data_IF_693163610214
#
_entry.id   IF_693163610214
#
_cell.length_a   1.000
_cell.length_b   1.000
_cell.length_c   1.000
_cell.angle_alpha   90.00
_cell.angle_beta   90.00
_cell.angle_gamma   90.00
#
_symmetry.space_group_name_H-M   'P 1'
#
loop_
_entity.id
_entity.type
_entity.pdbx_description
1 polymer ?
#
# COMPACT_ATOMS: atom_id res chain seq x y z
N UNK A 1 9.27 25.40 -17.08
CA UNK A 1 9.72 24.71 -16.21
C UNK A 1 8.58 24.09 -15.61
N UNK A 2 8.05 22.84 -15.69
CA UNK A 2 7.24 22.08 -14.46
C UNK A 2 7.85 22.40 -13.29
N UNK A 3 7.37 22.89 -11.88
CA UNK A 3 7.81 23.13 -10.87
C UNK A 3 7.18 21.87 -10.55
N UNK A 4 7.58 20.94 -10.18
CA UNK A 4 7.39 19.45 -9.39
C UNK A 4 7.70 20.05 -7.98
N UNK A 5 7.02 18.86 -6.91
CA UNK A 5 7.31 19.27 -5.46
C UNK A 5 8.41 18.47 -5.06
N UNK A 6 9.07 18.81 -4.22
CA UNK A 6 10.00 18.26 -3.42
C UNK A 6 9.45 18.11 -1.90
N UNK A 7 10.19 17.00 -1.19
CA UNK A 7 9.73 16.56 -0.13
C UNK A 7 10.30 17.28 1.00
N UNK A 8 9.94 17.42 2.27
CA UNK A 8 10.46 18.33 3.05
C UNK A 8 11.03 17.39 3.50
N UNK A 9 10.78 15.54 3.80
CA UNK A 9 11.38 14.68 4.26
C UNK A 9 11.44 13.28 3.30
N UNK A 10 12.47 12.28 3.29
CA UNK A 10 12.73 11.52 2.99
C UNK A 10 12.32 10.14 3.66
N UNK A 11 11.09 9.70 4.12
CA UNK A 11 11.55 7.96 4.68
C UNK A 11 11.74 6.80 4.08
N UNK A 12 11.62 5.80 4.37
CA UNK A 12 11.59 4.13 4.31
C UNK A 12 10.78 3.22 5.48
N UNK A 13 9.72 3.18 4.52
CA UNK A 13 8.39 2.38 5.81
C UNK A 13 8.50 0.67 4.92
N UNK A 14 8.81 -0.39 5.55
CA UNK A 14 9.07 -1.47 4.74
C UNK A 14 9.50 -1.22 3.95
N UNK A 15 10.04 -0.70 3.06
CA UNK A 15 10.82 -0.42 1.94
C UNK A 15 10.31 0.21 0.84
N UNK A 16 8.99 0.79 1.45
CA UNK A 16 8.51 2.03 0.45
C UNK A 16 9.26 3.32 0.38
N UNK A 17 9.73 4.29 -0.49
CA UNK A 17 10.12 5.35 -0.05
C UNK A 17 8.63 6.12 0.21
N UNK A 18 9.05 6.99 1.13
CA UNK A 18 7.71 7.76 1.72
C UNK A 18 8.21 9.28 1.59
N UNK A 19 8.11 10.12 0.23
CA UNK A 19 7.88 11.19 0.66
C UNK A 19 6.95 12.37 1.54
N UNK A 20 7.60 12.52 2.53
CA UNK A 20 6.13 13.90 3.24
C UNK A 20 6.51 15.11 2.77
N UNK A 21 5.24 15.51 2.86
CA UNK A 21 4.50 16.95 1.83
C UNK A 21 3.40 17.24 2.71
N UNK A 22 3.47 18.16 3.80
CA UNK A 22 2.27 18.15 4.68
C UNK A 22 1.85 19.50 4.01
N UNK A 23 0.16 19.23 4.03
CA UNK A 23 -0.57 20.09 2.78
C UNK A 23 -0.67 21.14 4.53
N UNK A 24 -0.49 21.24 5.51
CA UNK A 24 -0.73 22.17 6.52
C UNK A 24 0.78 22.79 6.73
N UNK A 25 1.74 22.57 5.73
CA UNK A 25 3.01 23.21 5.72
C UNK A 25 2.92 24.07 4.19
N UNK A 26 1.86 23.56 3.65
CA UNK A 26 1.91 23.88 2.14
C UNK A 26 0.69 24.24 1.86
N UNK A 27 -0.24 25.01 2.44
CA UNK A 27 -1.45 25.73 1.62
C UNK A 27 -1.11 27.30 1.39
N UNK A 28 -0.44 27.30 -0.03
CA UNK A 28 -0.50 29.02 -0.78
C UNK A 28 -1.98 29.16 -0.82
N UNK A 29 -2.68 28.12 -1.30
CA UNK A 29 -4.28 28.81 -1.35
C UNK A 29 -5.22 28.79 -0.59
N UNK A 30 -4.92 28.54 0.72
CA UNK A 30 -6.02 28.68 1.89
C UNK A 30 -7.18 27.39 1.80
N UNK A 31 -7.03 26.35 1.35
CA UNK A 31 -7.77 25.54 0.45
C UNK A 31 -8.12 24.95 2.61
N UNK A 32 -8.72 24.39 2.45
CA UNK A 32 -9.63 23.98 3.78
C UNK A 32 -9.18 22.39 3.91
N UNK A 33 -8.37 22.29 5.26
CA UNK A 33 -8.17 20.91 5.62
C UNK A 33 -8.76 20.87 6.80
N UNK A 34 -8.52 19.42 6.79
CA UNK A 34 -8.52 18.75 7.84
C UNK A 34 -8.22 18.48 9.15
N UNK A 35 -8.74 18.56 10.33
CA UNK A 35 -7.95 18.86 11.62
C UNK A 35 -7.38 17.41 11.98
N UNK A 36 -6.55 17.47 13.18
CA UNK A 36 -6.54 16.69 14.05
C UNK A 36 -7.62 16.30 14.51
N UNK A 37 -6.74 14.60 14.67
CA UNK A 37 -7.40 13.72 14.69
C UNK A 37 -8.41 13.76 16.70
N UNK A 38 -9.75 13.74 16.33
CA UNK A 38 -9.90 13.57 17.50
C UNK A 38 -10.42 12.63 18.17
N UNK A 39 -11.32 11.43 17.69
CA UNK A 39 -11.37 10.10 17.87
C UNK A 39 -10.13 9.21 18.09
N UNK A 40 -10.30 8.03 18.46
CA UNK A 40 -9.71 6.90 18.50
C UNK A 40 -9.13 6.50 17.23
N UNK A 41 -7.42 6.26 16.67
CA UNK A 41 -7.27 5.42 15.43
C UNK A 41 -7.35 3.83 16.11
N UNK A 42 -8.37 3.97 14.72
CA UNK A 42 -8.93 2.68 14.46
C UNK A 42 -8.08 1.89 13.57
N UNK A 43 -7.61 2.20 12.46
CA UNK A 43 -7.07 1.34 11.48
C UNK A 43 -6.99 2.15 10.14
N UNK A 44 -6.88 1.75 9.20
CA UNK A 44 -6.34 2.20 7.77
C UNK A 44 -7.33 1.96 6.82
N UNK A 45 -8.11 2.94 6.01
CA UNK A 45 -9.13 2.42 5.11
C UNK A 45 -8.17 3.00 3.38
N UNK A 46 -8.05 1.78 2.36
CA UNK A 46 -7.86 1.84 1.37
C UNK A 46 -8.55 1.70 0.63
N UNK A 47 -8.18 3.01 -0.66
CA UNK A 47 -8.85 3.78 -1.96
C UNK A 47 -8.18 2.72 -3.27
N UNK A 48 -8.61 3.01 -4.52
CA UNK A 48 -7.83 3.36 -5.46
C UNK A 48 -8.12 4.36 -6.53
N UNK A 49 -7.29 4.88 -6.63
CA UNK A 49 -7.46 5.99 -7.72
C UNK A 49 -6.95 5.64 -9.01
N UNK A 50 -7.46 6.20 -9.99
CA UNK A 50 -6.95 5.82 -11.66
C UNK A 50 -5.29 6.44 -11.72
N UNK A 51 -4.72 5.63 -12.55
CA UNK A 51 -3.42 5.71 -12.69
C UNK A 51 -3.82 6.96 -14.18
N UNK A 52 -2.51 8.07 -13.61
CA UNK A 52 -2.43 9.13 -14.70
C UNK A 52 -0.84 9.07 -15.73
N UNK A 53 -0.97 9.44 -16.83
CA UNK A 53 0.21 9.65 -17.63
C UNK A 53 1.02 10.86 -16.87
N UNK A 54 2.07 11.31 -16.42
CA UNK A 54 3.06 11.83 -16.43
C UNK A 54 4.11 11.92 -16.86
N UNK A 55 4.93 13.29 -16.50
CA UNK A 55 6.15 13.62 -17.09
C UNK A 55 7.66 12.69 -16.60
N UNK A 56 8.67 11.64 -17.06
CA UNK A 56 9.38 10.81 -16.41
C UNK A 56 10.10 11.36 -15.91
N UNK A 57 10.40 12.78 -15.30
CA UNK A 57 10.44 13.36 -13.90
C UNK A 57 9.63 13.69 -13.17
N UNK A 58 8.38 13.27 -12.98
CA UNK A 58 7.68 12.94 -11.66
C UNK A 58 7.05 11.54 -11.60
N UNK A 59 6.16 11.21 -10.63
CA UNK A 59 5.51 10.05 -10.23
C UNK A 59 4.31 10.41 -10.32
N UNK A 60 3.05 9.82 -10.88
CA UNK A 60 1.47 9.88 -10.11
C UNK A 60 1.49 9.78 -8.81
N UNK A 61 2.45 9.71 -7.88
CA UNK A 61 1.75 9.89 -6.48
C UNK A 61 2.27 11.87 -6.25
N UNK A 62 3.25 12.25 -7.15
CA UNK A 62 3.88 12.99 -6.39
C UNK A 62 2.43 14.00 -7.33
N UNK A 63 2.01 14.15 -8.72
CA UNK A 63 1.28 14.66 -9.48
C UNK A 63 -0.30 14.81 -8.60
N UNK A 64 -0.73 13.72 -8.10
CA UNK A 64 -1.90 13.78 -7.15
C UNK A 64 -1.65 14.34 -5.90
N UNK A 65 -0.38 14.45 -5.28
CA UNK A 65 -0.30 15.65 -4.11
C UNK A 65 -0.26 16.74 -4.43
N UNK A 66 0.85 17.20 -5.70
CA UNK A 66 0.91 18.78 -6.07
C UNK A 66 -0.94 19.04 -6.82
N UNK A 67 -1.74 18.17 -7.33
CA UNK A 67 -2.97 18.49 -7.54
C UNK A 67 -4.07 18.65 -6.55
N UNK A 68 -3.43 18.29 -5.08
CA UNK A 68 -4.61 18.46 -3.82
C UNK A 68 -4.02 19.53 -3.04
N UNK A 69 -2.88 19.93 -3.29
CA UNK A 69 -2.07 21.52 -2.77
C UNK A 69 -2.60 22.49 -3.59
N UNK A 70 -3.35 22.26 -4.98
CA UNK A 70 -3.54 23.39 -5.69
C UNK A 70 -5.00 23.47 -5.81
N UNK A 71 -6.03 22.55 -5.37
CA UNK A 71 -7.00 22.26 -4.97
C UNK A 71 -7.73 22.10 -6.35
N UNK A 72 -6.74 20.94 -7.15
CA UNK A 72 -7.91 20.09 -8.22
C UNK A 72 -8.19 19.00 -7.54
N UNK A 73 -7.87 18.32 -6.19
CA UNK A 73 -8.87 17.33 -5.95
C UNK A 73 -10.36 17.51 -5.03
N UNK A 74 -10.72 18.73 -5.40
CA UNK A 74 -12.06 19.36 -4.75
C UNK A 74 -11.58 19.24 -3.13
N UNK A 75 -12.74 18.54 -2.31
CA UNK A 75 -12.35 18.33 -1.05
C UNK A 75 -11.75 17.30 -0.59
N UNK A 76 -11.17 16.37 -1.84
CA UNK A 76 -10.50 15.09 -0.94
C UNK A 76 -9.36 15.67 -0.38
N UNK A 77 -8.80 15.14 0.67
CA UNK A 77 -7.54 15.35 1.36
C UNK A 77 -7.45 13.72 2.13
N UNK A 78 -6.16 13.46 1.59
CA UNK A 78 -5.71 11.92 2.18
C UNK A 78 -4.72 11.82 2.92
N UNK A 79 -4.03 10.75 3.71
CA UNK A 79 -2.72 10.96 4.06
C UNK A 79 -2.17 10.51 3.26
N UNK A 80 -2.53 9.62 1.90
CA UNK A 80 -1.19 9.18 0.88
C UNK A 80 -1.47 8.90 -0.34
N UNK A 81 -0.89 8.90 -1.26
CA UNK A 81 -0.69 8.97 -2.76
C UNK A 81 0.30 7.92 -2.63
N UNK A 82 -0.17 6.16 -3.26
CA UNK A 82 0.93 5.23 -3.56
C UNK A 82 0.88 4.56 -4.61
N UNK A 83 2.26 5.08 -5.79
CA UNK A 83 2.07 4.37 -7.05
C UNK A 83 3.13 3.30 -7.01
N UNK A 84 3.72 2.94 -7.97
CA UNK A 84 4.79 2.00 -8.43
C UNK A 84 6.00 2.35 -7.99
N UNK A 85 6.35 3.88 -7.36
CA UNK A 85 8.10 3.92 -7.55
C UNK A 85 7.95 4.56 -5.79
N UNK A 86 6.98 5.01 -5.18
CA UNK A 86 7.24 5.57 -4.26
C UNK A 86 5.27 5.88 -3.25
N UNK A 87 5.48 6.60 -1.68
CA UNK A 87 4.38 7.07 -1.85
C UNK A 87 4.55 8.79 -0.97
N UNK A 88 3.32 9.64 -1.42
CA UNK A 88 3.67 10.48 -1.12
C UNK A 88 2.57 10.55 0.52
N UNK A 89 2.66 11.28 1.25
CA UNK A 89 2.31 11.51 2.61
C UNK A 89 1.82 13.03 2.42
N UNK A 90 0.49 13.69 2.59
CA UNK A 90 -0.03 14.99 2.67
C UNK A 90 -0.15 15.26 3.86
N UNK A 91 -0.90 14.13 4.78
CA UNK A 91 -1.41 14.30 6.09
C UNK A 91 -0.61 13.77 7.55
N UNK A 92 0.24 14.90 8.45
CA UNK A 92 0.10 13.80 9.30
C UNK A 92 -0.70 13.04 9.80
N UNK A 93 -0.03 11.63 10.47
CA UNK A 93 -0.99 10.46 11.29
C UNK A 93 -2.12 10.62 11.81
N UNK A 94 -1.78 11.92 13.00
CA UNK A 94 -2.58 12.73 13.87
C UNK A 94 -4.00 13.31 12.87
N UNK A 95 -3.94 13.24 12.39
CA UNK A 95 -5.06 14.19 11.74
C UNK A 95 -6.30 13.37 11.00
N UNK A 96 -7.42 13.71 11.24
CA UNK A 96 -8.38 13.02 10.16
C UNK A 96 -7.85 13.34 8.21
N UNK A 97 -8.78 13.06 7.76
CA UNK A 97 -8.97 13.15 6.37
C UNK A 97 -10.16 13.05 5.81
N UNK A 98 -9.99 13.46 4.83
CA UNK A 98 -11.48 13.47 3.78
C UNK A 98 -11.55 12.91 3.11
N UNK A 99 -12.18 11.01 3.13
CA UNK A 99 -11.91 10.45 2.24
C UNK A 99 -13.24 9.57 1.57
N UNK A 100 -13.53 8.93 3.44
CA UNK A 100 -15.28 7.92 3.43
C UNK A 100 -16.07 8.38 2.70
N UNK A 101 -15.74 9.28 2.43
CA UNK A 101 -17.41 9.93 1.71
C UNK A 101 -17.98 9.27 0.45
N UNK A 102 -19.56 9.77 0.23
CA UNK A 102 -20.31 9.14 -0.92
C UNK A 102 -21.11 10.75 -1.35
N UNK A 103 -21.18 11.29 -2.69
CA UNK A 103 -21.29 11.96 -3.06
C UNK A 103 -23.01 12.39 -2.37
N UNK A 104 -23.37 13.21 -1.76
CA UNK A 104 -24.72 13.43 -1.56
C UNK A 104 -25.05 12.94 -0.07
N UNK A 105 -24.38 12.34 0.43
CA UNK A 105 -24.08 11.28 1.93
C UNK A 105 -23.00 11.66 2.29
N UNK A 106 -21.63 12.74 2.50
CA UNK A 106 -20.72 13.00 3.07
C UNK A 106 -21.07 13.13 4.50
N UNK A 107 -21.89 13.52 5.20
CA UNK A 107 -21.83 13.76 6.71
C UNK A 107 -23.12 12.83 6.87
N UNK A 108 -23.27 11.48 6.23
CA UNK A 108 -24.11 10.53 7.18
C UNK A 108 -22.79 9.35 7.71
N UNK A 109 -23.45 8.62 9.12
CA UNK A 109 -22.93 7.51 9.74
C UNK A 109 -22.50 6.69 8.79
N UNK A 110 -20.87 6.52 9.70
CA UNK A 110 -19.88 5.96 8.55
C UNK A 110 -19.01 6.81 8.18
N UNK A 111 -19.11 7.68 7.34
CA UNK A 111 -18.67 8.66 6.48
C UNK A 111 -17.55 9.13 7.35
N UNK A 112 -17.87 9.70 8.95
CA UNK A 112 -17.55 10.54 9.94
C UNK A 112 -16.41 9.60 10.21
N UNK A 113 -16.62 8.41 10.64
CA UNK A 113 -15.71 7.38 11.59
C UNK A 113 -15.15 7.13 10.32
N UNK A 114 -14.98 7.09 9.26
CA UNK A 114 -13.80 6.74 8.26
C UNK A 114 -13.13 7.87 8.21
N UNK A 115 -13.72 8.97 8.10
CA UNK A 115 -12.87 10.29 7.56
C UNK A 115 -11.96 10.39 9.34
N UNK A 116 -12.25 10.23 10.60
CA UNK A 116 -12.22 10.89 11.61
C UNK A 116 -11.24 9.65 12.85
N UNK A 117 -11.04 8.62 12.10
CA UNK A 117 -10.76 7.48 12.79
C UNK A 117 -9.65 6.38 11.75
N UNK A 118 -9.61 6.76 10.96
CA UNK A 118 -8.60 5.81 10.17
C UNK A 118 -7.68 7.08 9.09
N UNK A 119 -6.15 6.15 9.35
CA UNK A 119 -5.13 6.77 7.97
C UNK A 119 -5.53 6.11 6.69
N UNK A 120 -5.67 6.92 5.75
CA UNK A 120 -6.33 6.98 4.22
C UNK A 120 -5.36 6.68 2.91
N UNK A 121 -5.41 5.48 2.24
CA UNK A 121 -4.32 5.42 1.55
C UNK A 121 -4.64 5.43 -0.02
N UNK A 122 -4.46 6.49 -0.61
CA UNK A 122 -4.91 6.14 -2.10
C UNK A 122 -3.90 5.39 -2.90
N UNK A 123 -4.20 3.80 -3.40
CA UNK A 123 -3.40 3.08 -4.14
C UNK A 123 -4.15 3.60 -5.93
N UNK A 124 -2.86 4.09 -6.58
CA UNK A 124 -2.87 4.21 -8.05
C UNK A 124 -2.35 3.18 -9.24
N UNK A 125 -3.71 3.20 -9.61
CA UNK A 125 -3.35 1.53 -10.19
C UNK A 125 -4.68 2.29 -11.78
N UNK A 126 -4.13 1.22 -12.92
CA UNK A 126 -5.44 1.19 -13.83
C UNK A 126 -5.99 0.29 -13.98
N UNK A 127 -6.22 -0.90 -13.14
CA UNK A 127 -7.09 -2.15 -13.27
C UNK A 127 -6.37 -3.17 -14.24
N UNK A 128 -5.26 -3.04 -14.83
CA UNK A 128 -5.37 -3.68 -15.92
C UNK A 128 -4.27 -4.78 -15.79
N UNK A 129 -3.94 -4.94 -14.79
CA UNK A 129 -3.12 -6.02 -13.93
C UNK A 129 -1.80 -5.76 -14.49
N UNK A 130 -0.85 -5.04 -14.95
CA UNK A 130 -0.08 -4.99 -15.26
C UNK A 130 1.06 -5.03 -14.29
N UNK A 131 2.37 -4.61 -14.74
CA UNK A 131 3.57 -4.81 -13.80
C UNK A 131 3.30 -3.61 -12.99
N UNK A 132 3.18 -2.16 -13.38
CA UNK A 132 2.92 -1.07 -12.51
C UNK A 132 1.63 -1.35 -11.75
N UNK A 133 0.98 -1.97 -11.75
CA UNK A 133 -0.38 -1.80 -11.16
C UNK A 133 0.32 -3.04 -9.90
N UNK A 134 0.41 -4.08 -10.71
CA UNK A 134 1.23 -4.86 -9.07
C UNK A 134 2.08 -4.08 -8.17
N UNK A 135 3.26 -3.55 -8.99
CA UNK A 135 4.14 -2.75 -7.91
C UNK A 135 3.22 -1.64 -7.19
N UNK A 136 2.50 -0.86 -7.10
CA UNK A 136 1.54 0.06 -6.92
C UNK A 136 0.98 -0.57 -5.29
N UNK A 137 -0.03 -1.86 -5.79
CA UNK A 137 -0.49 -2.71 -4.92
C UNK A 137 0.24 -2.85 -3.67
N UNK A 138 2.12 -3.53 -4.20
CA UNK A 138 2.27 -4.11 -3.70
C UNK A 138 3.21 -2.80 -2.30
N UNK A 139 3.69 -2.13 -2.89
CA UNK A 139 3.53 -0.58 -2.54
C UNK A 139 2.96 -0.11 -1.16
N UNK A 140 1.61 -0.51 -1.31
CA UNK A 140 0.21 -0.40 -0.51
C UNK A 140 0.66 -1.51 0.42
N UNK A 141 0.80 -2.63 0.17
CA UNK A 141 0.92 -4.09 1.20
C UNK A 141 1.88 -3.64 1.68
N UNK A 142 2.98 -3.21 1.89
CA UNK A 142 4.03 -2.61 2.19
C UNK A 142 4.09 -1.44 3.57
N UNK A 143 3.45 -0.32 2.85
CA UNK A 143 2.77 0.58 3.63
C UNK A 143 1.77 0.25 4.55
N UNK A 144 1.30 -0.18 4.02
CA UNK A 144 -0.06 -0.88 5.51
C UNK A 144 0.56 -1.78 6.16
N UNK A 145 1.11 -2.79 6.08
CA UNK A 145 1.63 -3.43 7.08
C UNK A 145 2.97 -2.56 7.94
N UNK A 146 3.46 -1.65 7.76
CA UNK A 146 4.39 -0.99 8.06
C UNK A 146 3.21 0.07 9.42
N UNK A 147 2.12 0.70 8.73
CA UNK A 147 1.40 1.11 9.57
C UNK A 147 0.42 0.34 10.65
N UNK A 148 0.57 -0.92 10.30
CA UNK A 148 -0.58 -1.84 11.22
C UNK A 148 0.75 -2.34 11.95
N UNK A 149 2.26 -2.57 11.94
CA UNK A 149 3.05 -2.88 12.81
C UNK A 149 3.23 -2.23 14.47
N UNK A 150 3.40 -0.10 13.11
CA UNK A 150 3.74 0.66 14.09
C UNK A 150 2.29 1.13 14.98
N UNK A 151 1.45 1.48 14.61
CA UNK A 151 0.03 1.83 15.38
C UNK A 151 -0.90 0.65 15.65
N UNK A 152 -1.10 -0.22 15.03
CA UNK A 152 -2.04 -1.11 15.46
C UNK A 152 -3.23 -1.14 14.28
N UNK A 153 -4.27 -1.12 14.57
CA UNK A 153 -6.03 -1.23 13.83
C UNK A 153 -5.87 -1.76 12.69
N UNK A 154 -7.19 -1.92 12.34
CA UNK A 154 -8.27 -2.61 11.44
C UNK A 154 -7.80 -2.27 9.70
N UNK A 155 -8.58 -3.12 8.64
CA UNK A 155 -7.81 -2.18 7.30
C UNK A 155 -9.53 -2.61 6.89
N UNK A 156 -9.73 -1.54 6.40
CA UNK A 156 -10.82 -1.02 6.22
C UNK A 156 -11.05 -0.64 4.50
N UNK A 157 -11.76 -1.22 3.65
CA UNK A 157 -12.23 -0.37 2.27
C UNK A 157 -12.82 1.16 2.06
N UNK A 158 -12.72 1.84 0.99
CA UNK A 158 -13.95 2.39 1.44
C UNK A 158 -15.37 2.21 1.71
N UNK A 159 -15.54 1.36 0.45
CA UNK A 159 -16.53 0.23 0.20
C UNK A 159 -17.17 -0.20 1.63
N UNK A 160 -16.38 -0.57 2.32
CA UNK A 160 -17.18 -1.05 3.80
C UNK A 160 -17.50 0.29 4.60
N UNK A 161 -16.99 1.58 4.40
CA UNK A 161 -17.70 2.55 5.21
C UNK A 161 -19.02 3.14 4.32
N UNK A 162 -19.00 3.08 2.84
CA UNK A 162 -20.50 2.62 2.48
C UNK A 162 -20.99 1.81 2.60
N UNK A 163 -21.42 0.20 2.93
CA UNK A 163 -21.89 -0.55 3.83
C UNK A 163 -22.18 -0.06 5.22
N UNK A 164 -21.80 0.36 5.88
CA UNK A 164 -21.88 1.23 7.12
C UNK A 164 -22.77 1.96 6.83
N UNK A 165 -22.67 2.78 5.89
CA UNK A 165 -23.43 4.10 6.03
C UNK A 165 -25.19 3.62 5.29
N UNK A 166 -25.22 2.89 4.51
CA UNK A 166 -26.18 2.48 4.06
C UNK A 166 -27.01 1.58 4.66
N UNK A 167 -26.75 1.23 6.00
CA UNK A 167 -27.49 0.33 7.06
C UNK A 167 -27.11 -0.85 7.17
N UNK A 168 -26.36 -1.48 6.67
CA UNK A 168 -25.97 -2.62 6.15
C UNK A 168 -25.52 -3.24 7.48
N UNK A 169 -24.99 -4.68 8.15
CA UNK A 169 -24.83 -4.95 9.00
C UNK A 169 -23.73 -6.27 8.63
N UNK A 170 -22.93 -6.78 9.47
CA UNK A 170 -21.96 -8.06 9.23
C UNK A 170 -20.78 -7.43 10.00
N UNK A 171 -20.07 -8.58 9.99
CA UNK A 171 -18.25 -8.20 10.16
C UNK A 171 -17.14 -7.73 9.24
N UNK A 172 -16.37 -7.09 9.97
CA UNK A 172 -15.44 -6.44 8.91
C UNK A 172 -15.11 -7.21 7.35
N UNK A 173 -14.71 -7.71 7.68
CA UNK A 173 -14.87 -8.95 5.98
C UNK A 173 -15.79 -8.68 5.21
N UNK A 174 -16.76 -9.16 5.65
CA UNK A 174 -18.30 -8.89 5.30
C UNK A 174 -18.22 -8.00 4.76
N UNK A 175 -18.42 -6.80 5.34
CA UNK A 175 -18.92 -5.69 4.68
C UNK A 175 -17.52 -4.77 4.14
N UNK A 176 -16.43 -5.73 3.90
CA UNK A 176 -15.48 -4.79 2.74
C UNK A 176 -15.76 -5.81 1.87
N UNK A 177 -15.82 -7.00 1.40
CA UNK A 177 -16.17 -7.45 0.37
C UNK A 177 -17.85 -7.50 -0.33
N UNK A 178 -19.00 -7.06 0.56
CA UNK A 178 -20.64 -7.00 0.47
C UNK A 178 -20.46 -5.21 -0.90
N UNK A 179 -20.64 -5.72 -2.03
CA UNK A 179 -21.50 -4.40 -2.94
C UNK A 179 -21.98 -3.18 -2.42
N UNK A 180 -21.42 -2.19 -2.02
CA UNK A 180 -22.17 -1.03 -1.52
C UNK A 180 -23.10 -0.57 -2.83
N UNK A 181 -23.18 -0.87 -3.57
CA UNK A 181 -24.33 -0.14 -4.88
C UNK A 181 -23.75 1.07 -5.63
N UNK A 182 -22.56 1.27 -4.82
CA UNK A 182 -21.68 3.06 -5.40
C UNK A 182 -20.54 2.84 -6.31
N UNK A 183 -19.34 3.00 -5.71
CA UNK A 183 -17.85 2.83 -6.10
C UNK A 183 -17.42 1.38 -6.24
N UNK A 184 -18.14 0.73 -5.07
CA UNK A 184 -16.66 -0.19 -5.10
C UNK A 184 -15.73 -0.40 -4.57
N UNK A 185 -15.27 0.91 -4.21
CA UNK A 185 -13.83 1.32 -3.97
C UNK A 185 -12.91 0.18 -2.59
N UNK A 186 -11.79 0.13 -3.06
CA UNK A 186 -10.96 0.14 -3.77
C UNK A 186 -11.37 -0.85 -4.86
N UNK A 187 -11.62 -0.60 -6.19
CA UNK A 187 -12.38 -1.34 -7.39
C UNK A 187 -11.93 -2.58 -7.83
N UNK A 188 -9.95 -2.33 -8.11
CA UNK A 188 -9.32 -2.85 -8.67
C UNK A 188 -8.95 -3.90 -7.65
N UNK A 189 -8.37 -3.79 -6.09
CA UNK A 189 -8.15 -4.75 -5.17
C UNK A 189 -9.34 -5.69 -4.34
N UNK A 190 -10.31 -4.75 -4.21
CA UNK A 190 -11.35 -5.32 -3.84
C UNK A 190 -11.96 -6.58 -4.50
N UNK A 191 -12.15 -6.61 -5.06
CA UNK A 191 -12.70 -7.74 -6.04
C UNK A 191 -11.77 -9.49 -5.72
N UNK A 192 -10.48 -9.00 -5.34
CA UNK A 192 -9.72 -10.22 -4.41
C UNK A 192 -9.09 -9.42 -2.89
N UNK A 193 -10.06 -9.13 -2.31
CA UNK A 193 -9.61 -8.79 -0.95
C UNK A 193 -8.57 -9.86 -0.55
N UNK A 194 -9.23 -11.02 -0.05
CA UNK A 194 -8.05 -11.88 0.67
C UNK A 194 -6.70 -12.06 -0.12
N UNK A 195 -6.83 -12.01 -1.03
CA UNK A 195 -5.28 -12.20 -1.56
C UNK A 195 -4.61 -11.11 -1.13
N UNK A 196 -4.96 -9.82 -1.11
CA UNK A 196 -4.43 -8.48 -0.66
C UNK A 196 -4.19 -8.40 0.75
N UNK A 197 -5.33 -8.79 1.55
CA UNK A 197 -5.20 -9.16 2.77
C UNK A 197 -3.57 -10.33 3.68
N UNK A 198 -3.69 -11.24 2.86
CA UNK A 198 -2.50 -11.91 2.33
C UNK A 198 -1.26 -11.53 2.34
N UNK A 199 -1.16 -10.62 1.20
CA UNK A 199 -0.31 -9.64 0.88
C UNK A 199 0.54 -9.10 1.76
N UNK A 200 -0.54 -7.81 2.70
CA UNK A 200 -0.57 -7.32 3.80
C UNK A 200 0.18 -7.99 5.07
N UNK A 201 -0.23 -9.00 5.36
CA UNK A 201 -0.07 -9.88 6.76
C UNK A 201 1.40 -10.69 6.30
N UNK A 202 1.68 -10.94 5.29
CA UNK A 202 3.16 -11.15 4.50
C UNK A 202 4.07 -10.58 4.56
N UNK A 203 3.91 -9.12 4.73
CA UNK A 203 4.86 -8.00 5.11
C UNK A 203 4.66 -7.75 6.39
N UNK A 204 3.89 -8.37 7.29
CA UNK A 204 4.29 -7.78 9.05
C UNK A 204 5.12 -8.58 9.55
N UNK A 205 5.50 -7.78 10.67
CA UNK A 205 6.68 -8.51 11.30
C UNK A 205 6.42 -9.69 11.36
N UNK A 206 7.09 -10.73 11.62
CA UNK A 206 6.72 -12.14 12.24
C UNK A 206 6.62 -11.56 14.15
N UNK A 207 5.52 -12.32 14.80
CA UNK A 207 5.65 -12.66 16.36
C UNK A 207 6.87 -13.01 16.38
N UNK A 208 7.58 -12.55 17.35
CA UNK A 208 9.06 -13.71 18.13
C UNK A 208 8.98 -14.76 18.32
N UNK A 209 8.44 -15.74 17.41
CA UNK A 209 8.69 -16.92 17.88
C UNK A 209 10.11 -17.36 18.63
N UNK A 210 10.76 -17.95 19.33
CA UNK A 210 12.13 -18.17 19.75
C UNK A 210 12.87 -18.52 19.11
N UNK A 211 12.56 -19.03 17.85
CA UNK A 211 13.49 -19.45 16.95
C UNK A 211 14.24 -18.70 15.51
N UNK A 212 15.78 -18.55 16.13
CA UNK A 212 16.57 -17.76 14.97
C UNK A 212 16.26 -18.08 13.68
N UNK A 213 15.58 -19.04 13.14
CA UNK A 213 15.38 -19.80 11.36
C UNK A 213 14.82 -18.33 10.81
N UNK A 214 15.71 -18.64 9.19
CA UNK A 214 14.85 -17.54 8.82
C UNK A 214 14.10 -18.60 7.12
N UNK A 215 13.08 -18.05 6.81
CA UNK A 215 12.28 -18.90 5.55
C UNK A 215 12.88 -17.78 4.80
N UNK A 216 13.42 -18.47 3.36
CA UNK A 216 13.00 -17.39 2.11
C UNK A 216 12.65 -17.94 0.93
N UNK A 217 11.82 -17.36 -0.14
CA UNK A 217 11.50 -17.52 -0.90
C UNK A 217 12.77 -17.61 -2.69
N UNK A 218 13.02 -18.95 -2.71
CA UNK A 218 14.08 -19.01 -3.27
C UNK A 218 13.29 -19.45 -5.05
N UNK A 219 14.00 -18.46 -6.01
CA UNK A 219 13.62 -18.40 -7.34
C UNK A 219 14.67 -18.71 -8.64
N UNK A 220 15.81 -19.03 -8.20
CA UNK A 220 16.83 -19.88 -8.81
C UNK A 220 18.10 -20.35 -7.99
N UNK A 221 18.65 -21.47 -8.78
CA UNK A 221 19.87 -21.64 -7.97
C UNK A 221 21.01 -21.99 -9.46
N UNK A 222 22.10 -21.61 -8.95
CA UNK A 222 23.25 -21.31 -10.10
C UNK A 222 24.52 -22.06 -9.62
N UNK A 223 25.26 -22.67 -10.49
CA UNK A 223 26.42 -23.18 -10.26
C UNK A 223 27.72 -21.70 -10.64
N UNK A 224 26.96 -20.89 -11.38
CA UNK A 224 27.75 -19.88 -11.75
C UNK A 224 27.70 -18.31 -10.91
N UNK A 225 28.16 -17.45 -10.22
CA UNK A 225 28.05 -16.35 -9.88
C UNK A 225 27.45 -15.21 -10.95
N UNK A 226 27.90 -15.29 -11.76
CA UNK A 226 27.67 -14.55 -13.04
C UNK A 226 26.12 -14.71 -13.54
N UNK A 227 25.88 -15.79 -14.02
CA UNK A 227 24.56 -16.29 -13.88
C UNK A 227 23.56 -15.64 -13.40
N UNK A 228 23.98 -15.72 -11.76
CA UNK A 228 22.94 -15.78 -10.61
C UNK A 228 22.95 -14.34 -11.16
N UNK A 229 24.03 -13.75 -11.14
CA UNK A 229 23.74 -12.13 -10.65
C UNK A 229 23.17 -11.38 -12.42
N UNK A 230 23.27 -12.21 -13.39
CA UNK A 230 22.28 -12.26 -14.59
C UNK A 230 20.88 -12.12 -14.29
N UNK A 231 20.45 -13.49 -13.94
CA UNK A 231 19.00 -13.47 -13.19
C UNK A 231 18.70 -12.23 -12.01
N UNK A 232 19.69 -12.06 -11.13
CA UNK A 232 19.06 -11.32 -9.91
C UNK A 232 18.64 -10.09 -10.89
N UNK A 233 19.09 -9.83 -11.66
CA UNK A 233 19.42 -8.10 -12.44
C UNK A 233 17.59 -8.46 -13.10
N UNK A 234 17.18 -9.40 -13.52
CA UNK A 234 15.82 -9.49 -14.22
C UNK A 234 14.99 -9.30 -12.87
N UNK A 235 15.22 -10.49 -11.61
CA UNK A 235 14.15 -10.84 -10.49
C UNK A 235 14.19 -9.33 -10.00
N UNK A 236 15.21 -8.20 -9.58
CA UNK A 236 15.01 -7.22 -9.13
C UNK A 236 14.38 -6.52 -9.80
N UNK A 237 13.68 -6.96 -11.46
CA UNK A 237 12.87 -5.51 -11.56
C UNK A 237 10.96 -6.06 -11.87
N UNK A 238 10.64 -6.92 -10.67
CA UNK A 238 9.75 -7.12 -9.88
C UNK A 238 10.07 -6.84 -8.63
N UNK A 239 11.35 -7.98 -7.93
CA UNK A 239 11.49 -7.81 -6.51
C UNK A 239 12.86 -6.98 -6.55
N UNK A 240 12.74 -5.77 -6.52
CA UNK A 240 13.82 -5.05 -5.69
C UNK A 240 14.86 -5.33 -4.88
N UNK A 241 14.14 -5.86 -3.74
CA UNK A 241 15.07 -6.38 -2.46
C UNK A 241 15.40 -8.11 -2.42
N UNK A 242 15.70 -8.18 -3.80
CA UNK A 242 16.00 -9.47 -4.46
C UNK A 242 17.15 -9.43 -3.96
N UNK A 243 17.82 -10.61 -3.86
CA UNK A 243 19.44 -11.08 -3.35
C UNK A 243 19.68 -12.05 -3.69
N UNK A 244 21.40 -12.67 -3.84
CA UNK A 244 22.31 -13.82 -3.81
C UNK A 244 22.67 -14.21 -2.53
N UNK A 245 22.17 -15.53 -2.48
CA UNK A 245 22.74 -16.16 -1.17
C UNK A 245 23.96 -17.45 -1.67
N UNK A 246 25.47 -17.03 -1.56
CA UNK A 246 26.22 -18.07 -1.56
C UNK A 246 26.33 -18.96 -0.66
N UNK A 247 25.98 -20.30 -0.89
CA UNK A 247 26.10 -21.93 -0.26
C UNK A 247 26.47 -22.98 -1.02
N UNK A 248 27.25 -23.10 -1.63
CA UNK A 248 27.85 -24.30 -2.22
C UNK A 248 27.41 -23.97 -3.73
N UNK A 249 26.12 -23.13 -3.60
CA UNK A 249 25.83 -22.43 -4.96
C UNK A 249 25.10 -21.20 -4.89
N UNK A 250 24.75 -20.22 -6.17
CA UNK A 250 23.92 -19.08 -5.85
C UNK A 250 22.62 -19.13 -5.79
N UNK A 251 21.89 -18.87 -5.03
CA UNK A 251 20.66 -19.19 -4.60
C UNK A 251 19.74 -17.78 -4.82
N UNK A 252 18.92 -17.19 -5.97
CA UNK A 252 18.22 -16.09 -6.02
C UNK A 252 17.44 -15.75 -5.17
N UNK A 253 16.65 -15.04 -3.94
CA UNK A 253 16.31 -15.38 -3.10
C UNK A 253 15.47 -13.83 -3.40
N UNK A 254 13.58 -13.59 -2.86
CA UNK A 254 12.90 -12.46 -2.79
C UNK A 254 12.01 -12.44 -1.78
N UNK A 255 12.55 -12.75 -0.77
CA UNK A 255 12.52 -12.34 0.61
C UNK A 255 12.96 -13.52 1.68
N UNK A 256 12.74 -12.48 2.87
CA UNK A 256 13.75 -13.14 4.30
C UNK A 256 12.48 -12.95 4.93
N UNK A 257 11.90 -14.35 6.01
CA UNK A 257 10.78 -14.37 6.75
C UNK A 257 11.31 -14.99 8.19
N UNK A 258 10.67 -14.46 8.98
CA UNK A 258 10.59 -15.78 10.22
C UNK A 258 9.72 -16.56 11.03
N UNK A 259 8.69 -16.72 9.56
CA UNK A 259 7.10 -16.84 9.96
C UNK A 259 7.08 -18.22 8.34
N UNK A 260 7.24 -19.16 8.71
CA UNK A 260 6.97 -20.00 7.71
C UNK A 260 5.28 -19.84 6.85
N UNK A 261 4.68 -19.28 7.63
CA UNK A 261 2.93 -19.38 7.41
C UNK A 261 3.06 -17.36 5.89
N UNK A 262 3.85 -16.53 6.68
CA UNK A 262 4.50 -15.59 5.71
C UNK A 262 4.90 -15.95 4.24
N UNK A 263 5.83 -16.58 4.58
CA UNK A 263 6.72 -17.10 3.59
C UNK A 263 6.11 -18.27 2.80
N UNK A 264 4.80 -18.74 3.20
CA UNK A 264 3.66 -19.29 2.15
C UNK A 264 3.41 -18.63 1.58
N UNK A 265 2.49 -17.38 2.23
CA UNK A 265 1.65 -16.74 1.77
C UNK A 265 2.49 -15.40 0.72
N UNK A 266 3.58 -15.52 0.83
CA UNK A 266 4.72 -14.30 -0.47
C UNK A 266 4.74 -16.04 -1.46
N UNK A 267 5.31 -16.73 -1.19
CA UNK A 267 5.39 -17.78 -2.41
C UNK A 267 4.03 -18.03 -3.01
N UNK A 268 3.03 -18.18 -2.47
CA UNK A 268 1.80 -18.19 -3.37
C UNK A 268 1.84 -17.09 -4.91
N UNK A 269 2.27 -15.68 -4.10
CA UNK A 269 2.09 -14.55 -5.42
C UNK A 269 3.25 -14.67 -5.96
N UNK A 270 4.67 -14.96 -5.42
CA UNK A 270 5.78 -15.17 -6.36
C UNK A 270 5.53 -16.62 -7.31
N UNK A 271 5.12 -17.21 -6.86
CA UNK A 271 4.57 -18.48 -8.22
C UNK A 271 3.87 -17.92 -9.23
N UNK A 272 2.94 -16.89 -9.16
CA UNK A 272 2.67 -16.62 -10.50
C UNK A 272 3.29 -15.95 -11.64
N UNK A 273 5.24 -15.31 -11.38
CA UNK A 273 6.17 -15.04 -11.97
C UNK A 273 6.45 -16.15 -12.31
N UNK A 274 7.15 -16.90 -11.16
CA UNK A 274 8.14 -17.79 -10.44
C UNK A 274 7.75 -19.22 -10.40
N UNK A 275 7.16 -20.06 -11.07
CA UNK A 275 6.54 -21.56 -11.19
C UNK A 275 6.83 -22.21 -9.84
N UNK A 276 8.33 -21.93 -10.53
CA UNK A 276 9.58 -23.82 -9.56
C UNK A 276 9.69 -22.72 -8.57
N UNK A 277 9.44 -21.36 -7.81
CA UNK A 277 9.70 -20.99 -6.48
C UNK A 277 9.19 -21.73 -5.67
N UNK A 278 10.12 -22.13 -4.35
CA UNK A 278 10.01 -22.80 -3.02
C UNK A 278 10.32 -21.99 -1.77
N UNK A 279 10.12 -22.46 -0.71
CA UNK A 279 10.48 -21.75 0.54
C UNK A 279 12.13 -22.81 0.74
N UNK A 280 12.89 -22.31 1.10
CA UNK A 280 14.33 -22.86 1.42
C UNK A 280 14.41 -22.12 3.14
N UNK A 281 14.08 -23.25 4.11
CA UNK A 281 14.66 -22.67 5.32
C UNK A 281 16.24 -23.09 5.61
N UNK A 282 16.45 -22.16 6.65
CA UNK A 282 18.11 -21.99 7.15
C UNK A 282 17.91 -21.67 8.42
#
# INVERSE_FOLDING_TARGET
>A
MAVFLKPDKVKYWNGVTVNEYFLTDHNPNKISLPVKRKGEYIGITLHNTNRIIVSPETTPAEQYTRSTVNGNMNSVRVHFYVDDRCAWQNLPLDYSSWHAGQKGKAECNGSEKGNGNTISIECIMSGNGDITDIKARDNAARLIAYLKEHYGGELYTHNYWCNVRNGKRGTLDELNKLNDGYKGCPIYIRPSWDKFKTLVDGYMPVKKDDSEKLYYVQVGAFKSESLAKNYLNEVKRTYPSAFIKADGLYYVQVGAFRSKSNAEAFLFTVKEQYPSAFIKVM
#
